data_IF_133383511505
#
_entry.id   IF_133383511505
#
_cell.length_a   1.000
_cell.length_b   1.000
_cell.length_c   1.000
_cell.angle_alpha   90.00
_cell.angle_beta   90.00
_cell.angle_gamma   90.00
#
_symmetry.space_group_name_H-M   'P 1'
#
loop_
_entity.id
_entity.type
_entity.pdbx_description
1 polymer ?
#
# COMPACT_ATOMS: atom_id res chain seq x y z
N UNK A 1 -43.11 -47.05 2.00
CA UNK A 1 -42.19 -46.11 2.62
C UNK A 1 -41.09 -45.98 2.07
N UNK A 2 -40.56 -45.34 0.74
CA UNK A 2 -38.42 -45.01 0.48
C UNK A 2 -38.59 -44.01 -0.31
N UNK A 3 -38.59 -42.79 0.82
CA UNK A 3 -38.20 -41.55 -0.06
C UNK A 3 -37.69 -40.58 1.10
N UNK A 4 -36.37 -41.41 1.46
CA UNK A 4 -35.52 -40.33 2.31
C UNK A 4 -34.16 -40.23 2.20
N UNK A 5 -33.35 -40.60 1.14
CA UNK A 5 -32.07 -40.97 0.90
C UNK A 5 -31.73 -39.59 -0.28
N UNK A 6 -32.69 -38.99 -0.76
CA UNK A 6 -32.48 -37.69 -1.72
C UNK A 6 -31.86 -36.36 -1.02
N UNK A 7 -32.09 -35.71 0.22
CA UNK A 7 -32.03 -35.02 0.50
C UNK A 7 -30.59 -34.79 1.06
N UNK A 8 -29.87 -35.48 1.83
CA UNK A 8 -28.39 -35.44 2.00
C UNK A 8 -27.52 -35.17 0.90
N UNK A 9 -27.91 -35.77 -0.61
CA UNK A 9 -26.72 -35.97 -1.46
C UNK A 9 -27.14 -34.18 -2.13
N UNK A 10 -28.06 -33.79 -2.13
CA UNK A 10 -28.52 -32.16 -2.02
C UNK A 10 -27.38 -31.29 -1.48
N UNK A 11 -27.70 -31.56 -0.27
CA UNK A 11 -26.80 -30.77 0.67
C UNK A 11 -24.94 -30.78 0.83
N UNK A 12 -24.83 -31.78 0.03
CA UNK A 12 -23.29 -32.35 0.02
C UNK A 12 -22.73 -31.67 -1.36
N UNK A 13 -23.19 -31.36 -2.25
CA UNK A 13 -23.35 -30.40 -3.14
C UNK A 13 -23.10 -28.95 -2.97
N UNK A 14 -23.64 -28.51 -2.59
CA UNK A 14 -24.10 -26.94 -1.77
C UNK A 14 -22.45 -26.69 -0.95
N UNK A 15 -22.23 -27.93 0.16
CA UNK A 15 -20.98 -27.40 0.91
C UNK A 15 -19.97 -27.60 -0.01
N UNK A 16 -19.52 -28.00 -0.98
CA UNK A 16 -18.40 -28.47 -1.61
C UNK A 16 -18.10 -27.59 -2.82
N UNK A 17 -19.29 -27.08 -3.56
CA UNK A 17 -19.06 -26.31 -4.75
C UNK A 17 -18.28 -24.77 -4.27
N UNK A 18 -18.59 -24.30 -3.33
CA UNK A 18 -17.99 -22.98 -2.85
C UNK A 18 -16.52 -22.55 -2.13
N UNK A 19 -15.96 -24.03 -2.54
CA UNK A 19 -14.27 -23.52 -2.27
C UNK A 19 -13.78 -22.85 -3.42
N UNK A 20 -14.60 -21.72 -3.51
CA UNK A 20 -13.71 -20.81 -4.62
C UNK A 20 -11.81 -20.50 -4.24
N UNK A 21 -11.46 -21.37 -4.90
CA UNK A 21 -10.19 -21.39 -4.87
C UNK A 21 -10.36 -19.84 -5.14
N UNK A 22 -9.53 -18.90 -4.11
CA UNK A 22 -9.28 -17.63 -4.76
C UNK A 22 -7.80 -17.80 -4.43
N UNK A 23 -7.27 -18.07 -5.62
CA UNK A 23 -5.98 -17.23 -6.27
C UNK A 23 -5.56 -16.07 -5.76
N UNK A 24 -4.75 -16.18 -4.48
CA UNK A 24 -4.81 -14.69 -3.69
C UNK A 24 -4.10 -14.17 -5.09
N UNK A 25 -5.17 -13.13 -6.25
CA UNK A 25 -4.27 -12.30 -7.02
C UNK A 25 -4.23 -11.16 -6.40
N UNK A 26 -2.75 -10.66 -6.77
CA UNK A 26 -2.00 -9.86 -7.06
C UNK A 26 -2.24 -8.45 -6.33
N UNK A 27 -2.12 -7.66 -5.20
CA UNK A 27 -2.35 -6.91 -4.77
C UNK A 27 -2.48 -5.31 -5.43
N UNK A 28 -4.24 -5.38 -6.15
CA UNK A 28 -5.07 -4.65 -7.17
C UNK A 28 -4.20 -3.09 -7.02
N UNK A 29 -4.37 -2.15 -5.86
CA UNK A 29 -3.71 -0.77 -5.46
C UNK A 29 -2.45 -0.81 -6.24
N UNK A 30 -1.13 -1.80 -6.02
CA UNK A 30 0.30 -1.94 -6.68
C UNK A 30 -0.40 -2.31 -8.27
N UNK A 31 -0.90 -2.74 -9.15
CA UNK A 31 -1.47 -3.03 -10.18
C UNK A 31 -0.78 -1.43 -11.01
N UNK A 32 -0.55 -2.33 -12.39
CA UNK A 32 -0.40 -0.84 -13.74
C UNK A 32 -1.68 -0.45 -14.03
N UNK A 33 -1.30 0.85 -13.72
CA UNK A 33 -1.89 2.34 -14.19
C UNK A 33 -2.56 2.76 -12.64
N UNK A 34 -2.18 1.91 -11.82
CA UNK A 34 -3.02 2.97 -10.53
C UNK A 34 -1.93 3.79 -9.36
N UNK A 35 -2.41 4.78 -9.42
CA UNK A 35 -1.87 5.54 -8.45
C UNK A 35 -1.95 5.70 -7.12
N UNK A 36 -1.13 5.83 -6.26
CA UNK A 36 -1.11 5.51 -4.70
C UNK A 36 -0.83 6.73 -3.79
N UNK A 37 -1.47 6.84 -3.04
CA UNK A 37 -1.45 8.20 -2.06
C UNK A 37 -1.11 7.57 -0.73
N UNK A 38 0.38 8.53 -0.34
CA UNK A 38 0.64 8.23 1.43
C UNK A 38 -0.39 8.66 2.15
N UNK A 39 -1.05 8.37 3.10
CA UNK A 39 -1.86 9.21 4.00
C UNK A 39 -2.27 9.08 5.37
N UNK A 40 -1.00 8.26 5.27
CA UNK A 40 -0.57 8.36 6.99
C UNK A 40 0.72 7.69 7.09
N UNK A 41 1.48 7.44 8.20
CA UNK A 41 2.67 7.01 8.38
C UNK A 41 2.78 6.94 10.30
N UNK A 42 3.63 5.71 10.72
CA UNK A 42 4.18 5.84 12.08
C UNK A 42 5.33 7.09 12.32
N UNK A 43 5.06 7.52 13.53
CA UNK A 43 6.07 8.63 14.17
C UNK A 43 7.50 8.57 13.46
N UNK A 44 8.00 7.37 13.38
CA UNK A 44 9.51 7.01 12.94
C UNK A 44 9.71 7.49 11.64
N UNK A 45 9.10 7.37 10.86
CA UNK A 45 8.81 7.89 9.47
C UNK A 45 8.68 9.50 9.15
N UNK A 46 8.56 10.24 10.16
CA UNK A 46 8.13 11.53 10.05
C UNK A 46 9.17 12.33 9.48
N UNK A 47 8.86 13.22 8.52
CA UNK A 47 9.95 13.95 8.06
C UNK A 47 8.99 15.01 7.44
N UNK A 48 9.31 16.40 8.27
CA UNK A 48 8.49 17.72 7.66
C UNK A 48 9.24 18.26 6.76
N UNK A 49 10.24 17.52 5.61
CA UNK A 49 10.97 18.05 4.30
C UNK A 49 10.38 17.30 3.60
N UNK A 50 9.44 16.46 3.58
CA UNK A 50 8.93 15.58 2.37
C UNK A 50 6.58 15.99 2.90
N UNK A 51 6.62 16.84 1.35
CA UNK A 51 4.80 16.32 1.43
C UNK A 51 4.27 15.78 0.06
N UNK A 52 3.10 15.50 -0.25
CA UNK A 52 2.74 15.35 -1.39
C UNK A 52 3.32 14.19 -2.60
N UNK A 53 3.38 12.92 -1.18
CA UNK A 53 4.25 11.90 -1.34
C UNK A 53 2.75 11.02 -2.09
N UNK A 54 3.15 10.78 -3.70
CA UNK A 54 2.62 9.72 -4.17
C UNK A 54 3.21 8.54 -4.96
N UNK A 55 2.74 7.58 -5.70
CA UNK A 55 3.18 6.63 -6.74
C UNK A 55 2.56 5.91 -7.89
N UNK A 56 2.85 6.60 -8.66
CA UNK A 56 1.96 5.67 -10.58
C UNK A 56 2.56 4.83 -10.97
N UNK A 57 2.32 3.59 -11.30
CA UNK A 57 2.88 2.54 -12.34
C UNK A 57 2.97 3.21 -13.30
N UNK A 58 4.41 2.88 -13.91
CA UNK A 58 4.19 3.25 -15.13
C UNK A 58 4.28 2.65 -16.60
N UNK A 59 4.84 1.19 -15.97
CA UNK A 59 5.29 -0.03 -16.77
C UNK A 59 5.37 -1.10 -16.00
N UNK A 60 4.99 -2.58 -16.80
CA UNK A 60 5.76 -3.82 -16.10
C UNK A 60 5.82 -4.65 -17.37
N UNK A 61 7.49 -5.16 -16.68
CA UNK A 61 8.84 -5.72 -17.79
C UNK A 61 8.75 -6.60 -16.80
N UNK A 62 8.38 -7.73 -17.23
CA UNK A 62 7.99 -9.69 -16.54
C UNK A 62 7.47 -9.70 -15.05
N UNK A 63 8.79 -9.55 -14.60
CA UNK A 63 8.06 -9.78 -12.85
C UNK A 63 8.18 -8.50 -12.25
N UNK A 64 8.84 -7.19 -12.71
CA UNK A 64 8.87 -5.85 -11.97
C UNK A 64 8.17 -4.73 -12.75
N UNK A 65 7.55 -4.20 -11.76
CA UNK A 65 6.84 -3.00 -12.07
C UNK A 65 7.78 -2.00 -12.16
N UNK A 66 7.84 -0.96 -12.57
CA UNK A 66 8.40 0.37 -12.64
C UNK A 66 7.23 1.76 -12.31
N UNK A 67 7.59 1.96 -11.14
CA UNK A 67 7.03 3.03 -10.59
C UNK A 67 7.31 4.27 -10.51
N UNK A 68 6.80 5.66 -10.68
CA UNK A 68 7.52 7.08 -10.56
C UNK A 68 7.00 7.74 -9.17
N UNK A 69 7.84 7.34 -8.26
CA UNK A 69 7.39 8.02 -6.61
C UNK A 69 7.56 9.85 -7.22
N UNK A 70 6.07 10.42 -6.74
CA UNK A 70 5.91 12.25 -6.49
C UNK A 70 6.16 11.98 -4.96
N UNK A 71 6.93 13.48 -4.92
CA UNK A 71 6.53 14.32 -3.63
C UNK A 71 6.87 15.98 -4.00
N UNK A 72 6.91 16.39 -2.75
CA UNK A 72 7.19 17.92 -2.53
C UNK A 72 8.33 18.04 -1.49
N UNK A 73 9.49 18.67 -1.96
CA UNK A 73 10.80 18.88 -0.98
C UNK A 73 10.69 19.98 -0.85
N UNK A 74 10.56 20.52 0.62
CA UNK A 74 11.45 21.46 0.88
C UNK A 74 12.86 21.70 1.14
N UNK A 75 13.00 23.01 0.43
CA UNK A 75 14.18 23.79 0.48
C UNK A 75 14.36 24.71 1.93
N UNK A 76 15.26 25.50 2.20
CA UNK A 76 15.24 26.52 2.93
C UNK A 76 14.24 28.00 2.65
N UNK A 77 14.16 27.45 1.01
CA UNK A 77 13.28 28.86 1.09
C UNK A 77 11.84 28.73 0.06
N UNK A 78 12.16 27.33 -0.57
CA UNK A 78 10.60 26.90 -1.52
C UNK A 78 10.73 25.66 -1.46
N UNK A 79 9.20 25.14 -1.95
CA UNK A 79 9.38 23.83 -2.19
C UNK A 79 9.62 23.12 -3.80
N UNK A 80 10.19 22.24 -3.73
CA UNK A 80 10.20 21.42 -5.09
C UNK A 80 9.65 20.29 -5.51
N UNK A 81 9.08 20.22 -6.58
CA UNK A 81 8.63 18.75 -7.10
C UNK A 81 9.46 18.11 -7.60
N UNK A 82 9.65 16.79 -7.27
CA UNK A 82 10.63 15.90 -7.15
C UNK A 82 9.79 14.69 -7.70
N UNK A 83 10.66 14.00 -8.77
CA UNK A 83 9.55 12.52 -9.59
C UNK A 83 11.46 11.67 -9.51
N UNK A 84 11.21 10.15 -9.19
CA UNK A 84 11.90 9.64 -9.09
C UNK A 84 11.48 8.29 -9.38
N UNK A 85 11.78 7.46 -10.32
CA UNK A 85 11.73 5.84 -11.04
C UNK A 85 12.62 5.12 -9.90
N UNK A 86 11.47 4.34 -9.89
CA UNK A 86 11.66 2.77 -8.68
C UNK A 86 11.44 1.46 -9.32
N UNK A 87 11.44 0.56 -8.93
CA UNK A 87 10.71 -0.99 -9.73
C UNK A 87 10.35 -1.62 -8.12
N UNK A 88 9.44 -2.56 -8.18
CA UNK A 88 8.59 -3.34 -7.38
C UNK A 88 8.79 -4.68 -8.07
N UNK A 89 8.97 -5.75 -7.51
CA UNK A 89 8.44 -6.76 -7.27
C UNK A 89 6.98 -7.26 -6.18
N UNK A 90 5.95 -7.18 -6.40
CA UNK A 90 4.64 -8.15 -6.08
C UNK A 90 4.94 -9.46 -5.05
N UNK A 91 4.76 -9.86 -4.30
CA UNK A 91 4.61 -11.16 -3.47
C UNK A 91 3.43 -10.65 -2.54
N UNK A 92 2.62 -12.31 -2.26
CA UNK A 92 1.35 -11.93 -1.46
C UNK A 92 1.52 -11.46 -0.07
N UNK A 93 2.77 -11.49 0.52
CA UNK A 93 3.07 -10.86 1.83
C UNK A 93 3.58 -10.20 1.80
N UNK A 94 4.71 -9.83 1.16
CA UNK A 94 5.63 -8.10 0.55
C UNK A 94 5.91 -7.94 -0.75
N UNK A 95 6.47 -6.80 -0.33
CA UNK A 95 6.87 -5.89 -1.23
C UNK A 95 8.54 -5.81 -2.01
N UNK A 96 9.22 -6.31 -2.66
CA UNK A 96 10.77 -6.14 -2.90
C UNK A 96 10.87 -4.47 -3.71
N UNK A 97 12.09 -3.75 -3.22
CA UNK A 97 12.03 -2.91 -3.98
C UNK A 97 13.54 -3.03 -4.31
N UNK A 98 13.07 -2.41 -5.97
CA UNK A 98 14.75 -2.54 -6.51
C UNK A 98 15.97 -1.90 -6.12
N UNK A 99 16.87 -2.46 -6.54
CA UNK A 99 18.36 -2.07 -5.95
C UNK A 99 18.88 -0.01 -6.28
N UNK A 100 18.07 0.45 -6.91
CA UNK A 100 18.43 1.59 -7.86
C UNK A 100 18.37 2.43 -6.82
N UNK A 101 19.14 2.81 -5.93
CA UNK A 101 20.03 3.70 -5.82
C UNK A 101 19.24 5.38 -5.57
N UNK A 102 18.63 6.21 -5.78
CA UNK A 102 18.02 7.14 -5.22
C UNK A 102 17.15 6.97 -4.34
N UNK A 103 16.27 6.12 -4.55
CA UNK A 103 14.81 6.30 -3.56
C UNK A 103 15.81 5.45 -2.19
N UNK A 104 16.61 4.73 -2.04
CA UNK A 104 17.32 3.78 -0.97
C UNK A 104 18.27 5.13 -0.30
N UNK A 105 19.16 5.91 -0.91
CA UNK A 105 19.92 6.69 -0.84
C UNK A 105 19.03 7.84 0.36
N UNK A 106 18.19 8.48 -0.51
CA UNK A 106 17.34 10.00 0.04
C UNK A 106 16.38 9.49 1.29
N UNK A 107 15.36 8.05 0.85
CA UNK A 107 14.26 8.18 1.83
C UNK A 107 14.68 7.24 2.77
N UNK A 108 15.98 6.55 2.98
CA UNK A 108 16.74 5.53 3.87
C UNK A 108 15.77 4.19 3.55
N UNK A 109 15.15 3.77 1.89
CA UNK A 109 13.82 2.82 1.85
C UNK A 109 14.70 1.41 1.68
N UNK A 110 13.80 0.83 2.51
CA UNK A 110 14.38 -0.78 2.61
C UNK A 110 14.43 -1.58 1.87
N UNK A 111 15.27 -2.62 1.32
CA UNK A 111 14.77 -3.80 0.22
C UNK A 111 13.60 -4.09 -0.01
N UNK A 112 13.03 -4.38 1.34
CA UNK A 112 11.63 -5.27 1.41
C UNK A 112 10.84 -4.58 2.39
N UNK A 113 9.43 -4.86 2.09
CA UNK A 113 8.43 -4.35 3.17
C UNK A 113 7.31 -5.62 2.90
N UNK A 114 7.16 -5.70 4.31
CA UNK A 114 5.56 -6.79 4.56
C UNK A 114 4.56 -5.89 4.27
N UNK A 115 3.17 -6.21 3.70
CA UNK A 115 2.46 -6.36 3.48
C UNK A 115 1.52 -6.90 4.99
N UNK A 116 0.82 -5.57 5.53
CA UNK A 116 -0.13 -6.01 6.75
C UNK A 116 -1.39 -6.10 6.38
N UNK A 117 -2.18 -5.20 5.29
CA UNK A 117 -3.45 -5.82 4.60
C UNK A 117 -3.09 -5.27 3.48
N UNK A 118 -4.22 -5.59 2.18
CA UNK A 118 -4.60 -4.92 1.39
C UNK A 118 -5.94 -5.26 0.83
N UNK A 119 -6.82 -3.96 0.48
CA UNK A 119 -8.37 -4.17 -0.23
C UNK A 119 -7.58 -3.28 -1.62
N UNK A 120 -9.03 -3.18 -2.28
CA UNK A 120 -8.71 -2.64 -3.66
C UNK A 120 -8.45 -1.31 -3.63
N UNK A 121 -8.53 -0.40 -2.34
CA UNK A 121 -8.20 0.89 -2.71
C UNK A 121 -7.18 1.16 -1.26
N UNK A 122 -6.69 0.12 -1.38
CA UNK A 122 -5.89 0.77 0.02
C UNK A 122 -4.97 -0.46 0.64
N UNK A 123 -3.54 -0.13 1.09
CA UNK A 123 -2.81 -0.74 1.50
C UNK A 123 -2.21 -0.37 2.97
N UNK A 124 -1.45 -0.90 4.16
CA UNK A 124 -0.76 -1.05 4.70
C UNK A 124 0.68 -1.77 4.56
N UNK A 125 1.88 -0.91 4.41
CA UNK A 125 3.06 -1.78 4.32
C UNK A 125 3.91 -1.28 5.84
N UNK A 126 4.68 -2.24 6.40
CA UNK A 126 5.74 -2.29 7.27
C UNK A 126 6.67 -2.52 7.03
N UNK A 127 8.00 -1.76 7.38
CA UNK A 127 9.63 -2.38 7.19
C UNK A 127 9.57 -3.69 7.99
N UNK A 128 10.13 -4.37 7.16
CA UNK A 128 10.70 -5.81 6.92
C UNK A 128 12.14 -5.92 7.31
N UNK A 129 12.83 -4.96 7.76
CA UNK A 129 14.56 -4.66 7.54
C UNK A 129 15.36 -5.49 8.52
N UNK A 130 14.32 -5.76 9.97
CA UNK A 130 14.73 -6.24 11.07
C UNK A 130 15.40 -4.53 11.61
N UNK A 131 15.68 -3.99 11.54
CA UNK A 131 16.22 -2.59 11.80
C UNK A 131 15.64 -2.39 13.32
N UNK A 132 14.17 -2.16 13.22
CA UNK A 132 13.30 -1.52 14.32
C UNK A 132 12.94 -3.48 15.34
N UNK A 133 12.20 -3.36 16.46
CA UNK A 133 11.60 -4.16 17.35
C UNK A 133 10.29 -3.82 16.72
N UNK A 134 9.87 -2.31 16.53
CA UNK A 134 8.61 -2.55 16.36
C UNK A 134 8.46 -1.50 15.02
N UNK A 135 8.48 -2.27 14.04
CA UNK A 135 8.50 -1.61 12.38
C UNK A 135 7.90 -0.47 12.39
N UNK A 136 8.41 0.58 11.81
CA UNK A 136 7.49 1.37 11.09
C UNK A 136 6.74 1.32 10.41
N UNK A 137 5.05 1.47 9.97
CA UNK A 137 4.15 1.57 8.90
C UNK A 137 3.99 2.91 7.72
N UNK A 138 3.35 2.88 7.05
CA UNK A 138 2.57 3.64 6.06
C UNK A 138 1.32 3.03 5.55
N UNK A 139 0.32 4.07 5.28
CA UNK A 139 -1.01 3.96 5.18
C UNK A 139 -0.84 4.67 3.51
N UNK A 140 -1.79 3.91 2.43
CA UNK A 140 -1.85 4.42 1.13
C UNK A 140 -3.04 4.23 0.61
N UNK A 141 -3.23 5.21 -0.08
CA UNK A 141 -4.95 4.67 -0.91
C UNK A 141 -4.87 4.91 -2.23
N UNK A 142 -5.43 4.13 -3.25
CA UNK A 142 -5.70 4.62 -4.45
C UNK A 142 -6.31 5.56 -5.21
N UNK A 143 -7.06 6.67 -3.92
CA UNK A 143 -7.17 8.14 -4.61
C UNK A 143 -6.85 9.07 -3.29
N UNK A 144 -7.23 10.11 -3.68
CA UNK A 144 -6.97 11.57 -2.69
C UNK A 144 -7.92 11.07 -1.56
N UNK A 145 -7.46 11.25 -0.07
CA UNK A 145 -8.25 11.00 0.87
C UNK A 145 -8.10 12.48 1.81
N UNK A 146 -8.90 13.02 2.30
CA UNK A 146 -8.78 13.99 3.33
C UNK A 146 -8.90 13.35 4.78
N UNK A 147 -9.99 12.81 4.70
CA UNK A 147 -10.73 12.39 5.79
C UNK A 147 -10.52 10.57 6.24
N UNK A 148 -10.20 10.48 7.43
CA UNK A 148 -9.96 9.04 8.36
C UNK A 148 -11.00 8.13 7.47
N UNK A 149 -12.35 8.82 7.88
CA UNK A 149 -13.64 8.16 7.65
C UNK A 149 -13.56 7.18 6.24
N UNK A 150 -13.08 7.52 5.58
CA UNK A 150 -12.72 7.51 4.10
C UNK A 150 -11.77 6.25 3.46
N UNK A 151 -11.04 5.45 4.75
CA UNK A 151 -10.28 4.53 5.11
C UNK A 151 -10.90 3.50 5.25
N UNK A 152 -10.60 2.34 4.54
CA UNK A 152 -11.50 1.21 4.64
C UNK A 152 -11.43 0.78 6.13
N UNK A 153 -12.60 0.14 7.22
CA UNK A 153 -12.74 -0.20 8.56
C UNK A 153 -11.32 -1.15 8.77
N UNK A 154 -11.46 -2.04 8.15
CA UNK A 154 -10.35 -3.05 8.44
C UNK A 154 -8.81 -3.03 8.16
N UNK A 155 -8.52 -1.76 7.17
CA UNK A 155 -7.23 -0.90 6.80
C UNK A 155 -7.07 -0.22 8.23
N UNK A 156 -7.92 0.51 8.45
CA UNK A 156 -7.76 1.57 9.41
C UNK A 156 -7.53 0.91 10.80
N UNK A 157 -8.42 -0.20 11.01
CA UNK A 157 -7.88 -0.97 12.41
C UNK A 157 -6.64 -1.63 12.19
N UNK A 158 -6.55 -2.35 10.87
CA UNK A 158 -4.96 -2.84 10.99
C UNK A 158 -3.69 -1.59 11.24
N UNK A 159 -4.00 -0.54 10.63
CA UNK A 159 -2.91 0.50 10.92
C UNK A 159 -2.95 1.15 11.81
N UNK A 160 -4.08 1.80 12.74
CA UNK A 160 -3.94 1.92 13.97
C UNK A 160 -3.33 0.75 15.46
N UNK A 161 -4.07 0.14 14.77
CA UNK A 161 -3.68 -1.72 15.72
C UNK A 161 -2.13 -2.36 15.73
N UNK A 162 -1.37 -1.89 14.59
CA UNK A 162 -0.26 -3.40 14.66
C UNK A 162 0.73 -1.61 14.25
N UNK A 163 0.78 -0.46 13.73
CA UNK A 163 1.70 0.33 13.21
C UNK A 163 1.93 1.17 14.77
N UNK A 164 3.41 1.35 15.16
CA UNK A 164 3.52 2.17 16.38
C UNK A 164 3.42 3.63 15.83
N UNK A 165 2.60 4.27 17.17
CA UNK A 165 2.44 5.68 16.75
C UNK A 165 1.90 6.54 15.68
N UNK A 166 1.21 5.47 15.06
CA UNK A 166 0.30 5.64 13.66
C UNK A 166 -0.36 7.00 13.95
N UNK A 167 0.08 7.99 12.56
CA UNK A 167 -0.77 9.03 12.22
C UNK A 167 -0.82 9.15 10.75
N UNK A 168 -2.53 9.56 11.03
CA UNK A 168 -2.98 9.79 9.82
C UNK A 168 -2.98 10.97 9.55
N UNK A 169 -2.98 11.80 8.32
CA UNK A 169 -2.78 13.36 7.47
C UNK A 169 -3.00 13.37 6.73
N UNK A 170 -3.60 12.74 5.87
CA UNK A 170 -4.33 12.45 4.26
C UNK A 170 -3.92 13.28 3.45
N UNK A 171 -4.47 13.17 2.03
CA UNK A 171 -3.76 13.42 0.92
C UNK A 171 -4.77 14.91 0.22
N UNK A 172 -4.80 16.35 0.70
CA UNK A 172 -4.64 16.88 -0.13
C UNK A 172 -4.86 17.43 -1.76
N UNK A 173 -5.05 16.99 -2.89
CA UNK A 173 -4.70 17.12 -4.25
C UNK A 173 -4.67 18.43 -4.69
N UNK A 174 -5.91 19.26 -3.89
CA UNK A 174 -6.05 20.65 -4.22
C UNK A 174 -4.73 21.39 -4.11
N UNK A 175 -4.10 21.10 -2.71
CA UNK A 175 -2.78 21.96 -1.99
C UNK A 175 -1.82 21.18 -3.04
N UNK A 176 -1.52 19.73 -3.13
CA UNK A 176 -0.60 19.44 -3.45
C UNK A 176 -0.45 20.04 -5.25
N UNK A 177 -1.19 20.09 -6.04
CA UNK A 177 -1.47 20.98 -6.94
C UNK A 177 -1.02 21.98 -6.96
N UNK A 178 -0.82 23.11 -6.03
CA UNK A 178 -0.68 24.26 -5.92
C UNK A 178 0.67 24.60 -5.40
N UNK A 179 1.57 23.64 -5.22
CA UNK A 179 2.77 24.01 -5.03
C UNK A 179 3.81 23.62 -6.68
N UNK A 180 3.15 23.83 -7.42
CA UNK A 180 4.03 24.47 -8.87
C UNK A 180 4.69 25.97 -8.63
#
# INVERSE_FOLDING_TARGET
MKLFVSGLLALYVFVHFNTSTIYADIIEPLKKNNTVYLVGYSAGWYNDSWECIKSTAVNSTDNWMERILYFAFRTTSYWINVSVGFEITLNTSYITVGPEGWVQGQFNAGDIYSILIYTNDSFVLSDSTGRFSNPPCSLWMTRPTTNISEVPETTNATFFGRCPNATFFGYDNSFCLAQK
#
